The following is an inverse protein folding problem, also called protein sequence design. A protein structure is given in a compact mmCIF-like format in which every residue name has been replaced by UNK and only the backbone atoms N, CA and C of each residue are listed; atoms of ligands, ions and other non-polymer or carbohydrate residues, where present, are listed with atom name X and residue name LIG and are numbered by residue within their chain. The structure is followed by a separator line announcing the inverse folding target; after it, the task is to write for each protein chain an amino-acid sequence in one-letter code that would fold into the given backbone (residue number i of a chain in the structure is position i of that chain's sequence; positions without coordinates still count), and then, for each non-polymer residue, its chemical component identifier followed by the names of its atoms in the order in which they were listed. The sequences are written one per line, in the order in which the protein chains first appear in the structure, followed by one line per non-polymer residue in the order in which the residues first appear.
data_IF_468213043391
#
_entry.id   IF_468213043391
#
_cell.length_a   1.000
_cell.length_b   1.000
_cell.length_c   1.000
_cell.angle_alpha   90.00
_cell.angle_beta   90.00
_cell.angle_gamma   90.00
#
_symmetry.space_group_name_H-M   'P 1'
#
loop_
_entity.id
_entity.type
_entity.pdbx_description
1 polymer ?
#
# COMPACT_ATOMS: atom_id res chain seq x y z
N UNK A 1 -4.69 3.55 -15.07
CA UNK A 1 -6.10 4.05 -14.65
C UNK A 1 -7.11 3.68 -14.87
N UNK A 2 -8.08 3.09 -14.75
CA UNK A 2 -9.26 2.28 -15.08
C UNK A 2 -10.46 2.86 -14.70
N UNK A 3 -11.52 3.31 -14.81
CA UNK A 3 -12.96 3.95 -14.58
C UNK A 3 -13.49 2.87 -14.82
N UNK A 4 -14.15 1.93 -15.97
CA UNK A 4 -14.51 0.83 -16.18
C UNK A 4 -13.64 -0.40 -16.15
N UNK A 5 -14.86 -1.21 -16.59
CA UNK A 5 -14.39 -2.90 -17.13
C UNK A 5 -13.58 -3.21 -15.97
N UNK A 6 -13.41 -2.91 -14.71
CA UNK A 6 -12.10 -3.24 -13.71
C UNK A 6 -12.11 -4.82 -13.30
N UNK A 7 -13.25 -5.42 -13.16
CA UNK A 7 -13.56 -6.88 -13.59
C UNK A 7 -12.64 -8.10 -14.09
N UNK A 8 -12.70 -7.84 -15.42
CA UNK A 8 -11.72 -8.24 -16.12
C UNK A 8 -10.31 -8.01 -16.15
N UNK A 9 -9.77 -6.46 -15.95
CA UNK A 9 -9.04 -5.87 -16.07
C UNK A 9 -8.50 -5.76 -15.02
N UNK A 10 -8.53 -5.63 -13.95
CA UNK A 10 -7.99 -5.66 -12.64
C UNK A 10 -7.03 -6.51 -12.01
N UNK A 11 -7.57 -8.32 -12.43
CA UNK A 11 -6.72 -9.53 -11.77
C UNK A 11 -5.80 -9.44 -12.75
N UNK A 12 -5.95 -9.25 -14.16
CA UNK A 12 -4.47 -9.40 -15.04
C UNK A 12 -3.32 -8.66 -14.10
N UNK A 13 -3.48 -7.09 -14.65
CA UNK A 13 -2.76 -6.25 -14.04
C UNK A 13 -1.61 -6.43 -12.27
N UNK A 14 -2.61 -6.86 -11.31
CA UNK A 14 -2.34 -7.23 -10.34
C UNK A 14 -1.71 -8.88 -10.37
N UNK A 15 -1.81 -9.85 -11.15
CA UNK A 15 -1.14 -10.84 -11.38
C UNK A 15 0.27 -10.52 -12.33
N UNK A 16 0.23 -9.61 -13.22
CA UNK A 16 1.11 -9.19 -14.11
C UNK A 16 2.32 -8.43 -12.83
N UNK A 17 2.34 -7.34 -12.09
CA UNK A 17 2.81 -6.81 -10.92
C UNK A 17 3.16 -7.95 -9.95
N UNK A 18 2.52 -8.86 -9.84
CA UNK A 18 2.91 -9.61 -8.11
C UNK A 18 3.76 -10.82 -9.05
N UNK A 19 3.76 -10.86 -10.14
CA UNK A 19 4.35 -11.81 -11.04
C UNK A 19 5.78 -11.23 -11.07
N UNK A 20 5.70 -9.98 -11.57
CA UNK A 20 7.44 -9.41 -11.38
C UNK A 20 8.05 -9.46 -9.96
N UNK A 21 7.07 -8.70 -9.41
CA UNK A 21 7.94 -8.49 -7.85
C UNK A 21 7.91 -9.86 -7.53
N UNK A 22 7.61 -11.15 -7.36
CA UNK A 22 8.07 -12.10 -7.09
C UNK A 22 9.29 -12.99 -8.09
N UNK A 23 9.19 -12.77 -8.92
CA UNK A 23 10.42 -12.71 -10.22
C UNK A 23 11.81 -11.82 -9.55
N UNK A 24 11.48 -10.64 -9.51
CA UNK A 24 12.62 -9.92 -8.99
C UNK A 24 12.85 -10.57 -7.47
N UNK A 25 12.16 -10.91 -6.33
CA UNK A 25 12.50 -10.96 -5.09
C UNK A 25 13.04 -12.73 -5.27
N UNK A 26 12.76 -13.60 -5.82
CA UNK A 26 13.63 -14.97 -5.91
C UNK A 26 14.79 -14.41 -6.57
N UNK A 27 15.22 -13.67 -7.60
CA UNK A 27 16.73 -13.24 -8.21
C UNK A 27 17.42 -12.68 -7.21
N UNK A 28 16.93 -11.71 -6.24
CA UNK A 28 17.50 -11.66 -4.88
C UNK A 28 18.09 -12.35 -3.68
N UNK A 29 16.98 -13.18 -3.74
CA UNK A 29 17.49 -14.56 -2.78
C UNK A 29 18.78 -15.35 -3.26
N UNK A 30 18.15 -15.68 -4.85
CA UNK A 30 19.30 -16.45 -5.30
C UNK A 30 21.23 -15.62 -5.52
N UNK A 31 20.55 -14.71 -5.52
CA UNK A 31 22.46 -13.98 -5.39
C UNK A 31 22.24 -13.31 -3.63
N UNK A 32 21.70 -13.87 -2.39
CA UNK A 32 22.11 -13.34 -1.65
C UNK A 32 21.90 -12.13 -1.08
N UNK A 33 21.09 -11.21 -1.36
CA UNK A 33 20.37 -9.56 -1.50
C UNK A 33 19.10 -9.56 -0.82
N UNK A 34 18.26 -10.66 -0.79
CA UNK A 34 17.11 -10.05 -0.33
C UNK A 34 17.00 -9.63 1.09
N UNK A 35 17.64 -9.64 1.87
CA UNK A 35 17.80 -8.91 3.11
C UNK A 35 17.88 -7.58 3.21
N UNK A 36 18.88 -6.87 2.20
CA UNK A 36 19.14 -5.66 1.95
C UNK A 36 17.75 -4.57 1.22
N UNK A 37 16.74 -5.31 0.67
CA UNK A 37 15.79 -4.68 -0.32
C UNK A 37 14.41 -4.74 0.52
N UNK A 38 14.21 -3.36 0.77
CA UNK A 38 12.37 -3.70 1.09
C UNK A 38 11.98 -2.67 0.58
N UNK A 39 10.46 -3.35 -0.68
CA UNK A 39 9.83 -2.68 -1.59
C UNK A 39 8.77 -2.10 -1.20
N UNK A 40 8.28 -1.25 -1.14
CA UNK A 40 7.02 -0.50 -1.05
C UNK A 40 5.77 -0.75 -2.73
N UNK A 41 5.01 -1.14 -2.63
CA UNK A 41 4.05 -1.15 -3.16
C UNK A 41 2.52 0.39 -2.69
N UNK A 42 2.94 1.01 -3.50
CA UNK A 42 1.60 2.17 -2.71
C UNK A 42 1.17 2.60 -4.26
N UNK A 43 -0.77 3.16 -3.70
CA UNK A 43 -1.48 3.49 -4.53
C UNK A 43 -1.61 4.95 -4.46
N UNK A 44 -1.39 6.02 -5.19
CA UNK A 44 -1.66 7.21 -5.53
C UNK A 44 -2.96 7.57 -5.54
N UNK A 45 -4.05 6.97 -5.23
CA UNK A 45 -5.09 6.82 -5.26
C UNK A 45 -5.95 5.82 -5.06
N UNK A 46 -7.13 5.55 -3.94
CA UNK A 46 -7.87 4.75 -4.09
C UNK A 46 -9.11 4.87 -5.04
N UNK A 47 -9.89 3.73 -4.74
CA UNK A 47 -11.25 3.51 -5.86
C UNK A 47 -12.64 3.77 -4.66
N UNK A 48 -13.36 4.41 -5.17
CA UNK A 48 -15.00 5.04 -4.23
C UNK A 48 -15.59 3.16 -4.61
N UNK A 49 -16.09 3.25 -3.17
CA UNK A 49 -17.01 1.82 -3.07
C UNK A 49 -18.33 2.02 -3.96
N UNK A 50 -18.88 3.81 -4.18
CA UNK A 50 -20.06 3.48 -5.16
C UNK A 50 -19.08 3.03 -6.62
N UNK A 51 -19.96 3.13 -7.24
CA UNK A 51 -20.02 2.16 -8.79
C UNK A 51 -20.75 3.33 -9.77
N UNK A 52 -20.13 3.74 -10.54
CA UNK A 52 -20.21 4.67 -11.44
C UNK A 52 -21.03 4.61 -12.78
N UNK A 53 -21.53 3.09 -12.89
CA UNK A 53 -22.27 2.49 -13.97
C UNK A 53 -21.46 2.04 -14.96
N UNK A 54 -20.24 1.77 -14.91
CA UNK A 54 -19.67 1.28 -15.72
C UNK A 54 -18.25 0.85 -14.84
N UNK A 55 -17.78 0.53 -13.46
CA UNK A 55 -16.92 0.62 -12.97
C UNK A 55 -16.52 1.91 -11.60
N UNK A 56 -15.54 2.26 -11.22
CA UNK A 56 -15.18 2.72 -10.14
C UNK A 56 -14.62 4.46 -10.60
N UNK A 57 -14.79 5.23 -10.07
CA UNK A 57 -13.86 6.55 -9.74
C UNK A 57 -12.74 6.54 -8.84
N UNK A 58 -11.71 7.47 -9.17
CA UNK A 58 -11.15 7.17 -7.65
C UNK A 58 -11.79 7.70 -6.18
N UNK A 59 -10.91 7.31 -5.25
CA UNK A 59 -11.60 7.85 -4.26
C UNK A 59 -10.07 7.53 -2.88
N UNK A 60 -10.94 8.22 -1.90
CA UNK A 60 -9.52 8.60 -0.63
C UNK A 60 -9.35 7.76 0.06
N UNK A 61 -9.81 6.50 -0.44
CA UNK A 61 -9.14 5.34 0.40
C UNK A 61 -8.03 3.90 -0.21
N UNK A 62 -6.65 4.55 -0.20
CA UNK A 62 -5.97 3.76 -0.96
C UNK A 62 -5.61 2.50 -0.20
N UNK A 63 -4.31 1.78 -1.09
CA UNK A 63 -3.54 0.26 -0.16
C UNK A 63 -1.87 0.48 -0.62
N UNK A 64 -1.39 0.02 0.41
CA UNK A 64 0.08 -0.65 0.52
C UNK A 64 0.53 -1.36 1.00
N UNK A 65 1.45 -2.02 0.25
CA UNK A 65 2.36 -3.27 0.91
C UNK A 65 3.98 -2.68 0.86
N UNK A 66 4.22 -3.43 1.83
CA UNK A 66 5.81 -3.99 2.31
C UNK A 66 5.98 -5.03 2.27
N UNK A 67 7.50 -5.30 0.84
CA UNK A 67 7.84 -6.85 0.99
C UNK A 67 9.21 -6.46 1.01
N UNK A 68 9.75 -7.59 1.41
CA UNK A 68 10.68 -8.20 1.58
C UNK A 68 11.22 -9.01 2.68
N UNK A 69 12.30 -9.77 2.93
CA UNK A 69 12.63 -11.09 3.78
C UNK A 69 12.64 -10.24 5.31
N UNK A 70 12.97 -9.66 5.38
CA UNK A 70 13.21 -9.01 6.66
C UNK A 70 11.38 -8.38 6.86
N UNK A 71 10.64 -8.51 6.24
CA UNK A 71 9.27 -8.33 6.23
C UNK A 71 8.68 -9.09 7.04
N UNK A 72 7.73 -9.15 8.63
CA UNK A 72 6.84 -9.85 9.58
C UNK A 72 6.27 -10.74 8.40
N UNK A 73 5.48 -9.56 7.44
CA UNK A 73 3.88 -9.99 7.07
C UNK A 73 2.43 -9.91 7.70
N UNK A 74 1.83 -9.91 7.19
CA UNK A 74 0.48 -9.73 7.65
C UNK A 74 -0.47 -8.16 7.75
N UNK A 75 -1.13 -7.67 8.21
CA UNK A 75 -1.99 -6.63 8.14
C UNK A 75 -1.58 -5.55 9.47
N UNK A 76 -1.23 -4.60 9.21
CA UNK A 76 -0.28 -3.30 9.81
C UNK A 76 -1.44 -2.37 10.29
N UNK A 77 -2.51 -2.18 9.77
CA UNK A 77 -3.73 -1.04 9.88
C UNK A 77 -5.08 -1.56 9.63
N UNK A 78 -5.62 -0.86 10.56
CA UNK A 78 -7.32 -1.18 10.76
C UNK A 78 -7.75 -1.15 9.20
N UNK A 79 -8.41 -2.49 9.19
CA UNK A 79 -9.46 -2.06 7.73
C UNK A 79 -10.46 -1.64 8.00
N UNK A 80 -11.08 -0.48 6.60
CA UNK A 80 -11.51 0.46 6.96
C UNK A 80 -12.74 -0.25 6.44
N UNK A 81 -14.28 0.66 6.98
CA UNK A 81 -15.27 -0.01 7.52
C UNK A 81 -15.94 0.55 6.31
N UNK A 82 -16.81 -0.40 5.87
CA UNK A 82 -17.85 -0.55 4.43
C UNK A 82 -19.47 0.15 4.81
N UNK A 83 -19.78 0.17 6.26
CA UNK A 83 -20.68 0.67 6.37
C UNK A 83 -20.87 1.99 5.73
N UNK A 84 -21.88 2.07 4.85
CA UNK A 84 -22.52 3.51 4.45
C UNK A 84 -22.37 5.11 5.16
N UNK A 85 -22.54 4.50 6.28
CA UNK A 85 -22.80 6.27 7.40
C UNK A 85 -21.34 6.26 8.29
N UNK A 86 -20.32 5.23 7.67
CA UNK A 86 -18.86 5.42 8.22
C UNK A 86 -18.15 6.32 6.48
N UNK A 87 -18.61 6.14 5.28
CA UNK A 87 -18.31 6.66 4.11
C UNK A 87 -17.89 7.88 3.84
N UNK A 88 -16.83 8.74 3.88
CA UNK A 88 -16.58 10.16 3.32
C UNK A 88 -17.48 10.54 1.56
N UNK A 89 -17.55 11.50 2.52
CA UNK A 89 -18.92 12.12 0.93
C UNK A 89 -19.77 11.13 0.64
N UNK A 90 -20.37 9.93 1.03
CA UNK A 90 -21.33 8.84 0.80
C UNK A 90 -20.29 8.01 -0.50
N UNK A 91 -19.50 7.87 -0.62
CA UNK A 91 -18.68 6.94 -1.84
C UNK A 91 -17.48 6.89 -1.49
N UNK A 92 -17.07 7.59 -0.68
CA UNK A 92 -14.97 7.22 -0.22
C UNK A 92 -15.20 6.08 0.71
N UNK A 93 -14.28 5.24 0.87
CA UNK A 93 -13.73 4.47 2.04
C UNK A 93 -12.38 5.82 2.45
N UNK A 94 -12.73 5.68 3.89
CA UNK A 94 -12.55 6.70 5.07
C UNK A 94 -11.00 5.92 5.64
N UNK A 95 -9.93 6.12 5.31
CA UNK A 95 -8.57 6.06 5.45
C UNK A 95 -8.40 5.74 6.97
N UNK A 96 -7.91 4.92 7.24
CA UNK A 96 -7.01 4.19 9.17
C UNK A 96 -6.13 4.23 9.42
N UNK A 97 -5.41 5.26 8.16
CA UNK A 97 -3.86 4.85 8.61
C UNK A 97 -3.57 6.05 7.57
N UNK A 98 -2.49 7.03 7.86
CA UNK A 98 -1.74 8.41 6.98
C UNK A 98 -0.67 7.91 6.26
N UNK A 99 -0.60 7.84 5.25
CA UNK A 99 0.04 7.56 4.21
C UNK A 99 1.77 8.10 4.36
N UNK A 100 1.49 9.52 4.93
CA UNK A 100 3.05 9.42 5.69
C UNK A 100 4.04 9.12 6.87
N UNK A 101 2.83 8.13 7.45
CA UNK A 101 3.45 7.36 8.52
C UNK A 101 3.85 5.85 7.79
N UNK A 102 3.33 5.74 6.50
CA UNK A 102 4.77 4.86 5.94
C UNK A 102 5.50 5.19 5.56
N UNK A 103 5.82 6.37 4.90
CA UNK A 103 7.16 6.62 4.67
C UNK A 103 8.06 7.27 5.90
N UNK A 104 7.38 7.42 6.73
CA UNK A 104 8.17 7.79 7.97
C UNK A 104 8.88 6.33 8.76
N UNK A 105 7.46 5.24 8.24
CA UNK A 105 8.57 3.83 9.02
C UNK A 105 9.64 3.10 7.78
N UNK A 106 9.63 3.83 6.76
CA UNK A 106 10.52 3.59 6.35
C UNK A 106 11.73 4.16 6.15
N UNK A 107 11.84 5.46 6.16
CA UNK A 107 12.34 6.57 6.33
C UNK A 107 13.77 6.04 7.63
N UNK A 108 12.97 5.99 8.69
CA UNK A 108 13.64 5.81 9.95
C UNK A 108 14.07 4.25 10.20
N UNK A 109 12.84 3.44 9.99
CA UNK A 109 13.15 1.59 10.28
C UNK A 109 14.49 1.25 9.28
N UNK A 110 13.87 1.64 8.19
CA UNK A 110 15.04 1.04 7.01
C UNK A 110 16.18 1.62 6.52
N UNK A 111 16.15 2.95 6.74
CA UNK A 111 16.96 3.86 5.93
C UNK A 111 18.12 4.68 7.31
N UNK A 112 17.44 4.63 7.94
CA UNK A 112 17.82 5.50 9.24
C UNK A 112 17.73 6.57 9.51
N UNK A 113 16.96 7.56 8.23
CA UNK A 113 16.99 9.00 8.65
C UNK A 113 16.10 9.70 9.16
N UNK A 114 16.29 10.86 9.58
CA UNK A 114 14.90 11.55 10.54
C UNK A 114 14.12 11.96 9.78
N UNK A 115 12.53 11.11 9.89
CA UNK A 115 11.13 11.29 8.74
C UNK A 115 9.99 12.74 8.62
N UNK A 116 10.88 13.37 10.21
CA UNK A 116 10.05 14.40 10.60
C UNK A 116 10.25 15.45 9.41
N UNK A 117 11.62 16.01 8.89
CA UNK A 117 11.60 17.49 7.65
C UNK A 117 10.82 16.63 6.46
N UNK A 118 11.23 15.03 6.30
CA UNK A 118 11.19 14.63 5.15
C UNK A 118 9.42 14.60 4.18
N UNK A 119 8.89 14.34 5.87
CA UNK A 119 6.91 13.92 5.53
C UNK A 119 5.95 14.96 6.18
N UNK A 120 7.15 16.07 6.67
CA UNK A 120 6.30 17.46 7.52
C UNK A 120 5.75 17.35 8.44
N UNK A 121 5.96 16.66 9.26
CA UNK A 121 5.88 16.36 10.57
C UNK A 121 5.88 14.87 11.02
N UNK A 122 5.19 14.54 12.43
CA UNK A 122 5.46 13.56 12.98
C UNK A 122 4.25 12.40 12.49
N UNK A 123 4.05 11.54 12.48
CA UNK A 123 3.02 10.68 12.13
C UNK A 123 3.41 8.60 12.79
N UNK A 124 2.16 8.47 12.87
CA UNK A 124 2.06 6.86 13.34
C UNK A 124 2.78 6.25 12.40
N UNK A 125 3.35 5.13 13.53
CA UNK A 125 4.14 4.26 12.61
C UNK A 125 3.96 2.98 12.95
N UNK A 126 4.21 2.09 11.37
CA UNK A 126 3.87 0.85 11.90
C UNK A 126 5.52 0.17 12.58
N UNK A 127 4.96 -1.28 12.45
CA UNK A 127 6.56 -2.57 12.89
C UNK A 127 6.65 -3.56 11.90
N UNK A 128 6.74 -3.19 10.57
CA UNK A 128 6.62 -4.21 9.42
C UNK A 128 8.05 -5.08 9.96
N UNK A 129 9.08 -4.37 10.09
CA UNK A 129 10.58 -5.17 10.30
C UNK A 129 10.48 -6.25 11.28
N UNK A 130 11.52 -7.19 11.15
CA UNK A 130 12.03 -8.21 12.21
C UNK A 130 12.79 -7.50 12.51
N UNK A 131 13.16 -7.46 14.04
CA UNK A 131 14.13 -7.22 14.66
C UNK A 131 15.40 -8.41 14.20
#
# INVERSE_FOLDING_TARGET
DTHATEVPTHPRLVGELSGALNAFMRDLEEHNAAEEIAILVFTEFGRRVRDNGSGTDHGSGGGAFIIGQRVAGGLYAEYPSLEPAEQLYGEDLKHTFDFRGVYATLLEQWLGLDATPLVGGTYEQLRPFRN
#
